data_IF_386084249926
#
_entry.id   IF_386084249926
#
_cell.length_a   1.000
_cell.length_b   1.000
_cell.length_c   1.000
_cell.angle_alpha   90.00
_cell.angle_beta   90.00
_cell.angle_gamma   90.00
#
_symmetry.space_group_name_H-M   'P 1'
#
loop_
_entity.id
_entity.type
_entity.pdbx_description
1 polymer ?
#
# COMPACT_ATOMS: atom_id res chain seq x y z
N UNK A 1 -3.14 -6.68 12.18
CA UNK A 1 -2.55 -7.16 10.80
C UNK A 1 -0.55 -6.76 11.44
N UNK A 2 0.05 -5.91 12.23
CA UNK A 2 1.23 -6.04 13.21
C UNK A 2 1.50 -7.34 13.80
N UNK A 3 -0.10 -7.21 14.89
CA UNK A 3 0.41 -7.94 15.65
C UNK A 3 0.12 -9.43 15.49
N UNK A 4 -0.93 -9.39 14.68
CA UNK A 4 -1.36 -10.74 14.04
C UNK A 4 -0.49 -11.86 13.16
N UNK A 5 0.57 -10.86 12.32
CA UNK A 5 1.54 -11.29 11.80
C UNK A 5 2.92 -11.64 12.34
N UNK A 6 3.46 -10.95 13.84
CA UNK A 6 3.91 -10.49 14.69
C UNK A 6 5.20 -11.78 14.60
N UNK A 7 4.68 -13.09 14.32
CA UNK A 7 6.31 -14.17 14.33
C UNK A 7 6.59 -14.49 12.93
N UNK A 8 6.12 -13.67 11.91
CA UNK A 8 7.02 -13.17 10.72
C UNK A 8 7.57 -12.57 10.57
N UNK A 9 7.75 -11.18 11.42
CA UNK A 9 8.45 -9.82 11.13
C UNK A 9 9.22 -10.21 12.20
N UNK A 10 10.97 -9.96 11.59
CA UNK A 10 12.12 -9.60 12.17
C UNK A 10 12.63 -8.58 13.01
N UNK A 11 12.11 -7.18 12.58
CA UNK A 11 11.99 -5.83 13.09
C UNK A 11 10.84 -5.46 12.87
N UNK A 12 9.47 -5.99 14.38
CA UNK A 12 8.62 -5.13 14.18
C UNK A 12 7.64 -3.89 14.22
N UNK A 13 9.38 -3.21 15.09
CA UNK A 13 8.90 -1.61 15.30
C UNK A 13 9.02 -1.06 13.74
N UNK A 14 10.34 -0.95 12.70
CA UNK A 14 10.21 -0.77 11.45
C UNK A 14 8.69 -0.71 10.82
N UNK A 15 8.17 -1.98 10.69
CA UNK A 15 6.74 -2.46 10.14
C UNK A 15 5.98 -1.71 11.21
N UNK A 16 5.99 -1.85 12.22
CA UNK A 16 4.84 -1.03 13.29
C UNK A 16 4.97 0.70 12.76
N UNK A 17 5.75 1.30 12.58
CA UNK A 17 6.25 2.80 12.21
C UNK A 17 5.89 3.09 10.77
N UNK A 18 6.13 2.05 10.01
CA UNK A 18 6.05 2.24 8.50
C UNK A 18 4.37 2.51 8.22
N UNK A 19 3.49 1.34 8.82
CA UNK A 19 2.24 1.36 8.80
C UNK A 19 1.94 2.68 9.35
N UNK A 20 2.62 3.11 10.63
CA UNK A 20 1.80 4.16 10.97
C UNK A 20 2.05 5.82 9.99
N UNK A 21 2.81 5.72 9.74
CA UNK A 21 3.66 6.96 8.81
C UNK A 21 3.44 6.88 7.29
N UNK A 22 2.97 5.87 6.67
CA UNK A 22 2.93 5.54 5.07
C UNK A 22 2.87 6.75 4.65
N UNK A 23 1.12 6.94 5.06
CA UNK A 23 0.38 7.74 4.49
C UNK A 23 -0.11 9.17 4.82
N UNK A 24 0.87 9.49 6.52
CA UNK A 24 0.59 10.81 7.35
C UNK A 24 0.47 11.91 6.55
N UNK A 25 1.44 12.54 5.29
CA UNK A 25 0.90 12.87 3.82
C UNK A 25 0.28 12.46 3.19
N UNK A 26 -0.82 13.04 2.65
CA UNK A 26 -1.73 12.56 1.76
C UNK A 26 -2.06 13.57 1.27
N UNK A 27 -2.00 13.88 -0.66
CA UNK A 27 -2.92 14.66 -1.48
C UNK A 27 -2.72 14.30 -2.78
N UNK A 28 -3.98 14.14 -3.18
CA UNK A 28 -4.17 13.71 -4.42
C UNK A 28 -3.72 14.56 -5.97
N UNK A 29 -3.43 15.58 -5.77
CA UNK A 29 -2.46 16.65 -6.32
C UNK A 29 -1.44 16.59 -6.43
N UNK A 30 -0.71 15.66 -5.83
CA UNK A 30 0.90 15.51 -5.29
C UNK A 30 1.48 14.53 -5.98
N UNK A 31 2.64 14.37 -6.16
CA UNK A 31 3.31 12.68 -6.67
C UNK A 31 4.56 12.63 -5.62
N UNK A 32 4.56 13.59 -4.78
CA UNK A 32 6.04 13.12 -3.59
C UNK A 32 5.14 13.04 -2.28
N UNK A 33 3.82 12.29 -1.91
CA UNK A 33 3.74 12.10 -0.85
C UNK A 33 4.22 10.98 0.24
N UNK A 34 4.88 10.16 -0.95
CA UNK A 34 5.70 9.00 -0.05
C UNK A 34 7.02 9.41 0.43
N UNK A 35 7.19 10.01 -0.21
CA UNK A 35 9.13 11.12 0.13
C UNK A 35 8.76 11.32 1.39
N UNK A 36 7.40 12.66 1.16
CA UNK A 36 7.31 13.49 2.33
C UNK A 36 6.88 13.01 3.80
N UNK A 37 6.26 11.82 3.52
CA UNK A 37 5.92 10.90 4.95
C UNK A 37 6.93 10.49 5.18
N UNK A 38 8.03 9.92 4.37
CA UNK A 38 9.16 9.01 4.75
C UNK A 38 10.12 10.10 5.79
N UNK A 39 9.98 11.37 5.04
CA UNK A 39 10.79 12.50 5.53
C UNK A 39 10.33 13.07 6.78
N UNK A 40 9.12 12.64 7.17
CA UNK A 40 8.57 13.41 8.27
C UNK A 40 8.69 12.38 9.74
N UNK A 41 8.87 10.76 8.63
CA UNK A 41 8.93 9.80 9.62
C UNK A 41 9.97 9.64 10.24
N UNK A 42 11.12 10.01 9.50
CA UNK A 42 12.37 10.06 9.80
C UNK A 42 12.76 11.31 10.89
N UNK A 43 12.11 12.00 10.63
CA UNK A 43 12.43 13.51 12.16
C UNK A 43 11.87 13.39 12.94
N UNK A 44 10.26 12.50 13.21
CA UNK A 44 9.70 12.24 14.40
C UNK A 44 10.59 11.43 15.28
N UNK A 45 10.93 10.01 14.61
CA UNK A 45 11.63 9.02 14.99
C UNK A 45 12.73 9.50 15.71
N UNK A 46 13.88 10.31 14.52
CA UNK A 46 15.19 10.34 15.39
C UNK A 46 14.69 11.51 16.43
N UNK A 47 13.54 12.59 16.70
CA UNK A 47 13.30 13.10 18.13
C UNK A 47 12.72 12.39 18.93
N UNK A 48 12.24 11.36 19.00
CA UNK A 48 12.36 10.00 19.91
C UNK A 48 13.21 8.95 20.13
N UNK A 49 14.53 9.34 20.08
CA UNK A 49 15.69 8.46 19.89
C UNK A 49 16.00 7.03 19.11
N UNK A 50 15.04 6.69 18.20
CA UNK A 50 15.00 5.76 17.76
C UNK A 50 16.66 5.39 16.51
N UNK A 51 17.15 4.81 16.78
CA UNK A 51 18.70 4.54 15.88
C UNK A 51 18.67 4.77 14.29
N UNK A 52 19.61 5.27 13.96
CA UNK A 52 19.49 6.19 12.61
C UNK A 52 19.03 4.61 11.43
N UNK A 53 19.67 3.72 11.88
CA UNK A 53 18.98 2.35 11.30
C UNK A 53 18.14 1.68 10.99
N UNK A 54 17.61 1.68 11.99
CA UNK A 54 15.87 1.75 11.85
C UNK A 54 15.14 2.83 11.02
N UNK A 55 15.41 4.35 11.73
CA UNK A 55 14.71 5.34 10.86
C UNK A 55 14.89 4.96 9.30
N UNK A 56 16.10 4.46 8.79
CA UNK A 56 16.53 4.36 7.41
C UNK A 56 15.91 3.78 7.05
N UNK A 57 15.35 2.27 7.72
CA UNK A 57 14.69 1.44 7.04
C UNK A 57 13.40 1.59 6.94
N UNK A 58 12.70 2.59 7.82
CA UNK A 58 11.34 2.95 7.87
C UNK A 58 11.26 3.63 6.42
N UNK A 59 12.32 4.52 6.22
CA UNK A 59 12.14 5.49 5.10
C UNK A 59 12.14 4.76 3.72
N UNK A 60 12.77 3.70 4.03
CA UNK A 60 12.84 2.66 2.59
C UNK A 60 11.49 2.21 2.48
N UNK A 61 10.75 1.86 3.42
CA UNK A 61 9.91 0.93 3.43
C UNK A 61 8.25 2.06 3.18
N UNK A 62 8.46 3.26 3.84
CA UNK A 62 7.32 3.91 3.17
C UNK A 62 7.50 4.44 2.08
N UNK A 63 9.18 4.68 1.46
CA UNK A 63 9.02 5.23 -0.12
C UNK A 63 8.58 3.91 -0.95
N UNK A 64 8.97 2.85 -0.49
CA UNK A 64 8.50 1.46 -1.15
C UNK A 64 7.11 0.98 -1.55
N UNK A 65 5.95 2.25 -1.00
CA UNK A 65 4.86 2.19 -1.22
C UNK A 65 3.82 2.85 -2.26
N UNK A 66 5.07 3.80 -2.79
CA UNK A 66 5.00 4.66 -3.96
C UNK A 66 5.10 3.59 -5.27
N UNK A 67 5.57 2.30 -5.58
CA UNK A 67 5.55 1.31 -6.60
C UNK A 67 5.01 0.12 -6.36
N UNK A 68 4.97 0.46 -4.93
CA UNK A 68 4.41 -1.27 -4.58
C UNK A 68 5.34 -2.42 -4.24
N UNK A 69 6.93 -1.87 -4.92
CA UNK A 69 8.46 -3.08 -5.29
C UNK A 69 9.09 -2.96 -4.43
N UNK A 70 9.55 -3.89 -4.14
CA UNK A 70 11.30 -4.05 -3.33
C UNK A 70 12.56 -3.49 -4.13
N UNK A 71 12.90 -2.11 -3.35
CA UNK A 71 13.66 -1.34 -3.90
C UNK A 71 14.83 -0.92 -3.22
N UNK A 72 15.67 -1.11 -3.45
CA UNK A 72 17.01 -0.42 -2.93
C UNK A 72 17.94 -1.65 -1.82
N UNK A 73 19.16 -1.45 -0.99
CA UNK A 73 18.99 -2.33 -0.24
C UNK A 73 18.32 -2.13 1.23
N UNK A 74 17.52 -3.13 1.64
CA UNK A 74 16.58 -3.42 2.80
C UNK A 74 17.54 -4.80 3.37
N UNK A 75 17.16 -4.55 4.72
CA UNK A 75 17.76 -5.19 5.78
C UNK A 75 17.30 -6.72 5.91
N UNK A 76 15.59 -6.40 5.72
CA UNK A 76 15.18 -7.45 5.95
C UNK A 76 14.24 -7.11 4.63
N UNK A 77 14.52 -8.32 3.66
CA UNK A 77 13.31 -7.93 2.40
C UNK A 77 11.92 -8.71 2.51
N UNK A 78 11.98 -9.97 3.24
CA UNK A 78 10.50 -10.27 3.98
C UNK A 78 9.73 -9.30 4.48
N UNK A 79 9.96 -8.70 5.47
CA UNK A 79 9.38 -7.75 6.39
C UNK A 79 8.60 -6.29 5.39
N UNK A 80 9.89 -6.54 4.61
CA UNK A 80 9.19 -5.60 3.03
C UNK A 80 7.98 -5.65 2.71
N UNK A 81 8.19 -6.78 2.03
CA UNK A 81 7.19 -7.86 1.43
C UNK A 81 5.63 -7.78 1.93
N UNK A 82 6.21 -8.10 3.30
CA UNK A 82 4.68 -8.40 4.04
C UNK A 82 4.20 -7.25 4.45
N UNK A 83 5.08 -5.79 4.99
CA UNK A 83 4.44 -4.68 4.81
C UNK A 83 3.52 -4.20 3.80
N UNK A 84 4.35 -4.04 2.32
CA UNK A 84 3.63 -4.06 0.79
C UNK A 84 2.65 -4.86 1.03
N UNK A 85 2.59 -6.23 1.31
CA UNK A 85 1.32 -6.66 1.06
C UNK A 85 0.18 -6.55 2.31
N UNK A 86 0.06 -6.13 3.46
CA UNK A 86 -0.34 -5.54 4.42
C UNK A 86 -1.36 -4.07 3.71
N UNK A 87 -0.41 -3.09 3.10
CA UNK A 87 -1.34 -2.23 2.54
C UNK A 87 -2.09 -2.20 1.17
N UNK A 88 -1.66 -3.72 0.48
CA UNK A 88 -2.76 -4.01 -0.66
C UNK A 88 -3.86 -4.51 0.10
N UNK A 89 -4.27 -5.31 1.29
CA UNK A 89 -4.79 -6.05 1.63
C UNK A 89 -6.11 -6.10 1.76
N UNK A 90 -6.52 -4.85 1.34
CA UNK A 90 -7.57 -4.26 1.55
C UNK A 90 -8.32 -4.72 -0.46
N UNK A 91 -7.64 -4.54 -0.94
CA UNK A 91 -8.08 -5.05 -2.36
C UNK A 91 -8.63 -7.24 -2.11
N UNK A 92 -8.22 -7.74 -1.36
CA UNK A 92 -8.48 -8.94 -1.22
C UNK A 92 -9.83 -9.37 -0.37
N UNK A 93 -10.41 -8.01 0.19
CA UNK A 93 -11.38 -8.27 1.33
C UNK A 93 -12.85 -8.80 0.48
N UNK A 94 -13.57 -9.37 1.33
CA UNK A 94 -15.33 -9.42 0.37
C UNK A 94 -15.68 -8.52 0.05
N UNK A 95 -16.28 -8.27 -0.86
CA UNK A 95 -17.21 -7.59 -2.20
C UNK A 95 -17.45 -6.52 -1.39
N UNK A 96 -18.31 -6.73 0.04
CA UNK A 96 -18.81 -5.62 0.31
C UNK A 96 -17.93 -4.67 0.90
N UNK A 97 -16.86 -4.52 1.62
CA UNK A 97 -15.60 -3.77 2.12
C UNK A 97 -15.09 -3.29 0.96
N UNK A 98 -14.56 -4.09 0.34
CA UNK A 98 -13.92 -3.67 -1.21
C UNK A 98 -14.76 -2.70 -2.23
N UNK A 99 -16.35 -2.94 -2.30
CA UNK A 99 -17.25 -2.15 -2.60
C UNK A 99 -17.15 -0.54 -1.96
N UNK A 100 -17.01 -0.80 -0.33
CA UNK A 100 -17.08 0.83 0.19
C UNK A 100 -15.65 1.33 -0.03
N UNK A 101 -14.32 0.61 0.38
CA UNK A 101 -13.45 0.89 -0.16
C UNK A 101 -13.44 1.72 -1.65
N UNK A 102 -13.61 1.44 -2.65
CA UNK A 102 -14.12 2.11 -4.18
C UNK A 102 -14.96 3.38 -3.81
N UNK A 103 -15.65 3.64 -3.35
CA UNK A 103 -16.59 4.75 -2.89
C UNK A 103 -15.69 5.62 -2.14
N UNK A 104 -15.15 5.58 -1.64
CA UNK A 104 -14.39 6.31 -0.52
C UNK A 104 -13.14 6.92 -1.67
N UNK A 105 -12.15 5.69 -2.72
CA UNK A 105 -11.51 6.14 -3.47
C UNK A 105 -12.11 7.47 -4.05
N UNK A 106 -12.88 6.79 -4.87
CA UNK A 106 -14.06 8.01 -5.53
C UNK A 106 -14.51 9.19 -4.79
N UNK A 107 -14.62 9.45 -3.74
CA UNK A 107 -14.87 10.96 -3.13
C UNK A 107 -13.59 10.94 -2.79
N UNK A 108 -12.69 11.04 -2.44
CA UNK A 108 -11.26 11.16 -2.24
C UNK A 108 -11.23 12.30 -3.67
N UNK A 109 -11.47 11.52 -4.60
CA UNK A 109 -10.73 11.83 -5.84
C UNK A 109 -11.64 13.01 -6.74
N UNK A 110 -12.55 13.22 -6.29
CA UNK A 110 -13.69 14.18 -6.19
C UNK A 110 -13.35 15.20 -7.23
N UNK A 111 -12.43 15.96 -6.69
CA UNK A 111 -11.76 17.27 -7.51
C UNK A 111 -11.40 17.18 -9.36
N UNK A 112 -11.28 15.54 -9.47
CA UNK A 112 -11.30 14.68 -10.88
C UNK A 112 -13.03 15.23 -11.60
N UNK A 113 -13.25 15.45 -12.40
CA UNK A 113 -14.34 14.95 -13.00
C UNK A 113 -14.53 12.93 -13.76
N UNK A 114 -15.53 12.67 -13.66
CA UNK A 114 -16.02 11.38 -14.17
C UNK A 114 -15.56 11.13 -14.99
N UNK A 115 -15.44 12.16 -16.79
CA UNK A 115 -14.70 11.47 -17.64
C UNK A 115 -13.12 11.10 -17.49
N UNK A 116 -12.62 11.95 -16.66
CA UNK A 116 -11.25 12.19 -16.20
C UNK A 116 -10.81 10.55 -15.48
N UNK A 117 -11.52 10.47 -14.21
CA UNK A 117 -11.10 9.52 -12.93
C UNK A 117 -11.61 8.37 -14.13
N UNK A 118 -12.58 8.02 -14.46
CA UNK A 118 -12.73 6.42 -14.78
C UNK A 118 -12.26 5.59 -15.40
N UNK A 119 -11.64 6.90 -16.86
CA UNK A 119 -10.76 5.88 -17.83
C UNK A 119 -9.32 6.01 -16.89
N UNK A 120 -8.85 6.85 -15.54
CA UNK A 120 -7.57 6.31 -15.22
C UNK A 120 -7.43 5.44 -14.05
N UNK A 121 -8.15 5.12 -13.68
CA UNK A 121 -8.90 4.37 -12.85
C UNK A 121 -8.98 2.89 -12.96
N UNK A 122 -9.61 2.74 -14.66
CA UNK A 122 -9.50 1.46 -15.12
C UNK A 122 -8.26 0.98 -15.85
N UNK A 123 -7.77 2.17 -16.18
CA UNK A 123 -5.96 2.06 -16.82
C UNK A 123 -5.37 1.04 -15.42
N UNK A 124 -5.56 2.07 -14.07
CA UNK A 124 -4.14 1.69 -13.30
C UNK A 124 -5.03 0.03 -12.85
N UNK A 125 -6.33 -0.42 -12.88
CA UNK A 125 -6.64 -1.66 -11.93
C UNK A 125 -6.42 -2.79 -13.03
N UNK A 126 -6.46 -2.41 -14.41
CA UNK A 126 -6.14 -3.46 -15.61
C UNK A 126 -4.29 -3.62 -15.12
N UNK A 127 -3.81 -2.41 -15.37
CA UNK A 127 -2.70 -2.35 -14.83
C UNK A 127 -1.75 -3.62 -13.71
N UNK A 128 -2.72 -3.75 -13.19
CA UNK A 128 -2.60 -4.27 -11.77
C UNK A 128 -3.12 -5.64 -12.08
N UNK A 129 -4.03 -5.76 -12.65
CA UNK A 129 -4.23 -7.25 -13.33
C UNK A 129 -3.13 -7.88 -14.02
N UNK A 130 -2.54 -7.20 -15.12
CA UNK A 130 -1.44 -7.77 -15.70
C UNK A 130 -0.23 -8.24 -15.02
N UNK A 131 -0.27 -8.03 -13.59
CA UNK A 131 0.86 -8.50 -12.78
C UNK A 131 0.88 -9.93 -12.70
N UNK A 132 1.42 -10.50 -12.22
CA UNK A 132 2.09 -12.35 -12.49
C UNK A 132 1.57 -12.47 -11.16
N UNK A 133 1.48 -11.76 -10.44
CA UNK A 133 0.67 -11.71 -8.57
C UNK A 133 0.64 -10.27 -8.25
N UNK A 134 -0.49 -9.90 -7.52
CA UNK A 134 -1.08 -8.78 -6.54
C UNK A 134 -0.10 -8.83 -5.30
N UNK A 135 0.22 -9.86 -4.29
CA UNK A 135 0.70 -10.11 -3.17
C UNK A 135 2.23 -10.36 -3.47
N UNK A 136 3.13 -9.85 -2.60
CA UNK A 136 4.67 -10.38 -2.50
C UNK A 136 4.82 -11.72 -1.77
N UNK A 137 4.22 -11.82 -0.67
CA UNK A 137 4.84 -13.27 0.13
C UNK A 137 3.39 -14.40 -0.63
N UNK A 138 3.57 -15.98 -0.49
CA UNK A 138 2.59 -16.62 -0.74
C UNK A 138 1.23 -16.77 -0.16
N UNK A 139 2.00 -16.28 1.50
CA UNK A 139 1.17 -16.31 2.32
C UNK A 139 -0.40 -15.75 2.21
N UNK A 140 0.19 -14.37 1.48
CA UNK A 140 -1.14 -13.12 1.19
C UNK A 140 -1.49 -13.44 -0.32
N UNK A 141 -0.94 -14.58 -1.41
CA UNK A 141 -1.02 -14.94 -2.52
C UNK A 141 -2.37 -15.75 -2.36
N UNK A 142 -2.09 -16.80 -1.31
CA UNK A 142 -3.49 -17.81 -1.47
C UNK A 142 -4.56 -17.65 -0.45
N UNK A 143 -3.91 -16.25 1.09
CA UNK A 143 -5.40 -15.59 1.39
C UNK A 143 -6.09 -15.09 0.12
N UNK A 144 -5.25 -13.91 -0.34
CA UNK A 144 -6.24 -13.04 -1.37
C UNK A 144 -6.00 -12.82 -2.75
N UNK A 145 -5.07 -13.18 -3.27
CA UNK A 145 -5.13 -13.08 -5.16
C UNK A 145 -6.11 -13.42 -5.45
N UNK A 146 -6.82 -14.74 -5.68
CA UNK A 146 -8.01 -15.02 -5.95
C UNK A 146 -9.33 -14.29 -5.91
N UNK A 147 -9.31 -13.55 -4.75
CA UNK A 147 -10.64 -12.11 -4.17
C UNK A 147 -9.96 -10.93 -4.66
N UNK A 148 -8.55 -10.43 -4.43
CA UNK A 148 -8.13 -9.34 -4.99
C UNK A 148 -8.54 -9.22 -6.92
N UNK A 149 -8.53 -10.65 -7.52
CA UNK A 149 -8.51 -10.51 -9.32
C UNK A 149 -9.71 -10.44 -8.97
N UNK A 150 -10.60 -11.17 -8.67
CA UNK A 150 -11.90 -11.14 -8.93
C UNK A 150 -12.74 -9.64 -8.72
N UNK A 151 -12.15 -8.89 -7.43
CA UNK A 151 -12.76 -7.90 -6.92
C UNK A 151 -12.31 -6.65 -7.87
N UNK A 152 -10.96 -6.57 -8.46
CA UNK A 152 -10.66 -5.47 -9.29
C UNK A 152 -11.22 -5.62 -10.72
N UNK A 153 -11.70 -6.61 -11.19
CA UNK A 153 -12.27 -7.79 -12.71
C UNK A 153 -13.49 -6.77 -12.42
N UNK A 154 -14.52 -7.20 -11.31
CA UNK A 154 -15.65 -6.80 -11.48
C UNK A 154 -15.29 -5.24 -11.22
N UNK A 155 -14.85 -4.60 -10.70
CA UNK A 155 -14.92 -3.15 -10.80
C UNK A 155 -14.46 -2.56 -12.04
N UNK A 156 -13.69 -2.74 -12.88
CA UNK A 156 -12.97 -2.93 -14.23
C UNK A 156 -14.30 -2.94 -15.39
N UNK A 157 -15.03 -3.91 -15.10
CA UNK A 157 -16.11 -4.27 -15.76
C UNK A 157 -17.65 -3.53 -15.47
N UNK A 158 -17.29 -2.77 -14.39
CA UNK A 158 -18.77 -1.94 -14.27
C UNK A 158 -19.07 -0.56 -14.81
N UNK A 159 -20.54 -0.88 -14.92
CA UNK A 159 -20.90 0.00 -16.01
C UNK A 159 -20.94 1.70 -15.69
N UNK A 160 -20.11 1.94 -14.69
CA UNK A 160 -19.82 3.66 -13.60
C UNK A 160 -17.85 3.61 -14.23
N UNK A 161 -17.97 2.61 -15.06
CA UNK A 161 -16.05 2.82 -15.01
C UNK A 161 -15.77 2.62 -16.68
#
# INVERSE_FOLDING_TARGET
>A
MCETYAGQLQDQDVVAFAIFYHDIIYNVLRKDNEPRSAQLAVKRLQALGIPPEKTAQVKIFIEATQTHTVTGTVQNPADLQLFLDFDMSILGADWEAYAEYTRQVRREYRIYPDKLYYPGRKQFLQHCLQAEFIFQTQLFRDLYEAKARANMTREASGKHL
#
